data_IF_273265724432
#
_entry.id   IF_273265724432
#
_cell.length_a   1.000
_cell.length_b   1.000
_cell.length_c   1.000
_cell.angle_alpha   90.00
_cell.angle_beta   90.00
_cell.angle_gamma   90.00
#
_symmetry.space_group_name_H-M   'P 1'
#
loop_
_entity.id
_entity.type
_entity.pdbx_description
1 polymer ?
#
# COMPACT_ATOMS: atom_id res chain seq x y z
N UNK A 1 30.89 15.53 -6.65
CA UNK A 1 29.81 14.97 -5.38
C UNK A 1 28.43 15.17 -6.08
N UNK A 2 28.76 14.84 -7.83
CA UNK A 2 27.24 14.52 -8.65
C UNK A 2 26.91 14.12 -9.68
N UNK A 3 27.97 13.05 -9.51
CA UNK A 3 27.96 11.69 -10.62
C UNK A 3 27.58 10.24 -9.40
N UNK A 4 27.83 10.85 -8.23
CA UNK A 4 27.53 9.61 -7.10
C UNK A 4 25.92 9.18 -6.98
N UNK A 5 25.06 9.78 -7.64
CA UNK A 5 23.78 10.08 -7.21
C UNK A 5 23.02 9.57 -8.56
N UNK A 6 23.69 9.44 -9.86
CA UNK A 6 22.87 9.27 -10.52
C UNK A 6 23.69 7.61 -10.67
N UNK A 7 24.85 7.14 -10.47
CA UNK A 7 24.82 5.69 -9.69
C UNK A 7 24.02 5.19 -9.13
N UNK A 8 23.59 5.18 -8.10
CA UNK A 8 22.67 4.64 -7.10
C UNK A 8 21.13 4.90 -7.69
N UNK A 9 20.56 5.77 -8.52
CA UNK A 9 19.21 5.13 -9.22
C UNK A 9 19.48 4.17 -10.24
N UNK A 10 20.77 3.87 -11.04
CA UNK A 10 21.07 2.76 -12.10
C UNK A 10 21.43 1.52 -11.36
N UNK A 11 21.87 1.46 -9.82
CA UNK A 11 22.09 0.26 -9.16
C UNK A 11 20.45 -0.51 -8.89
N UNK A 12 19.25 -0.16 -8.81
CA UNK A 12 18.25 -0.38 -8.49
C UNK A 12 17.67 -1.24 -9.88
N UNK A 13 17.80 -0.47 -10.72
CA UNK A 13 17.18 -1.28 -12.23
C UNK A 13 17.94 -2.63 -12.52
N UNK A 14 18.94 -3.20 -12.02
CA UNK A 14 20.10 -3.90 -11.84
C UNK A 14 19.41 -5.29 -11.72
N UNK A 15 18.67 -5.30 -10.39
CA UNK A 15 18.24 -5.82 -9.84
C UNK A 15 16.69 -6.75 -10.26
N UNK A 16 16.09 -6.86 -10.93
CA UNK A 16 14.71 -6.87 -11.76
C UNK A 16 15.31 -8.19 -12.67
N UNK A 17 16.55 -8.27 -12.65
CA UNK A 17 16.46 -9.64 -13.52
C UNK A 17 16.04 -10.57 -12.64
N UNK A 18 15.02 -11.66 -12.66
CA UNK A 18 14.65 -12.88 -12.51
C UNK A 18 14.37 -13.32 -11.27
N UNK A 19 13.82 -12.75 -10.24
CA UNK A 19 12.85 -13.76 -8.96
C UNK A 19 11.33 -13.55 -9.43
N UNK A 20 10.77 -14.59 -9.53
CA UNK A 20 9.22 -14.92 -9.53
C UNK A 20 9.31 -15.22 -8.13
N UNK A 21 9.07 -13.90 -7.22
CA UNK A 21 8.81 -13.84 -6.14
C UNK A 21 7.19 -14.38 -5.72
N UNK A 22 7.28 -15.74 -5.84
CA UNK A 22 6.44 -16.52 -4.84
C UNK A 22 6.07 -16.02 -3.71
N UNK A 23 6.52 -15.31 -2.83
CA UNK A 23 6.38 -14.47 -1.66
C UNK A 23 5.15 -13.65 -1.90
N UNK A 24 4.23 -13.86 -1.64
CA UNK A 24 2.86 -13.25 -1.31
C UNK A 24 3.47 -13.60 0.44
N UNK A 25 3.67 -12.10 0.87
CA UNK A 25 3.90 -11.99 2.29
C UNK A 25 2.46 -11.95 2.77
N UNK A 26 1.95 -12.74 3.41
CA UNK A 26 0.88 -13.66 3.97
C UNK A 26 0.95 -12.35 5.10
N UNK A 27 0.37 -11.24 4.50
CA UNK A 27 -0.04 -10.27 5.54
C UNK A 27 -0.83 -10.81 6.42
N UNK A 28 -0.36 -11.37 7.49
CA UNK A 28 -1.11 -12.10 8.83
C UNK A 28 -1.74 -11.17 9.60
N UNK A 29 -2.75 -10.36 8.75
CA UNK A 29 -3.28 -9.12 9.52
C UNK A 29 -4.41 -9.81 10.07
N UNK A 30 -4.15 -10.61 10.78
CA UNK A 30 -5.21 -11.39 12.05
C UNK A 30 -5.21 -10.05 13.15
N UNK A 31 -6.59 -10.29 13.75
CA UNK A 31 -7.37 -9.45 14.42
C UNK A 31 -7.15 -9.95 16.12
N UNK A 32 -6.53 -11.45 15.79
CA UNK A 32 -6.61 -12.63 16.88
C UNK A 32 -6.31 -12.19 18.20
N UNK A 33 -5.64 -11.01 18.22
CA UNK A 33 -5.32 -10.61 19.88
C UNK A 33 -6.18 -9.37 20.44
N UNK A 34 -7.07 -9.24 19.46
CA UNK A 34 -8.33 -8.15 20.00
C UNK A 34 -9.68 -9.22 20.68
N UNK A 35 -9.22 -10.25 20.90
CA UNK A 35 -10.54 -11.42 21.76
C UNK A 35 -11.86 -10.86 21.17
N UNK A 36 -11.73 -10.71 19.58
CA UNK A 36 -13.48 -10.30 19.13
C UNK A 36 -14.46 -11.43 19.28
N UNK A 37 -15.63 -10.39 19.42
CA UNK A 37 -16.88 -11.50 19.52
C UNK A 37 -17.13 -12.55 18.23
N UNK A 38 -18.05 -13.53 18.25
CA UNK A 38 -18.22 -14.25 17.00
C UNK A 38 -18.52 -13.07 15.95
N UNK A 39 -19.97 -12.31 16.24
CA UNK A 39 -20.34 -11.58 15.25
C UNK A 39 -19.38 -10.22 14.60
N UNK A 40 -18.68 -9.90 15.63
CA UNK A 40 -17.19 -8.65 15.37
C UNK A 40 -16.18 -9.63 14.38
N UNK A 41 -16.17 -11.04 14.47
CA UNK A 41 -15.30 -11.57 13.33
C UNK A 41 -15.95 -12.00 12.07
N UNK A 42 -17.06 -12.07 12.24
CA UNK A 42 -17.61 -12.33 11.05
C UNK A 42 -18.06 -11.10 10.04
N UNK A 43 -18.17 -9.87 10.55
CA UNK A 43 -17.65 -8.25 10.00
C UNK A 43 -16.43 -7.98 9.79
N UNK A 44 -15.50 -8.28 10.47
CA UNK A 44 -13.87 -8.14 10.47
C UNK A 44 -13.20 -9.11 8.74
N UNK A 45 -13.87 -10.15 8.70
CA UNK A 45 -13.84 -10.68 7.78
C UNK A 45 -14.29 -10.26 6.29
N UNK A 46 -15.66 -9.87 6.03
CA UNK A 46 -15.95 -9.30 5.32
C UNK A 46 -15.12 -8.26 5.30
N UNK A 47 -14.51 -6.93 5.95
CA UNK A 47 -14.00 -6.21 5.97
C UNK A 47 -12.63 -6.29 5.31
N UNK A 48 -11.96 -7.00 6.08
CA UNK A 48 -10.66 -7.77 5.28
C UNK A 48 -10.35 -8.45 3.96
N UNK A 49 -11.80 -8.97 3.32
CA UNK A 49 -12.20 -9.32 1.91
C UNK A 49 -12.10 -8.43 0.99
N UNK A 50 -12.73 -7.05 1.66
CA UNK A 50 -12.76 -6.11 0.93
C UNK A 50 -11.22 -5.22 0.28
N UNK A 51 -10.56 -5.07 1.77
CA UNK A 51 -9.49 -4.48 1.61
C UNK A 51 -8.53 -5.46 0.85
N UNK A 52 -8.34 -6.77 1.00
CA UNK A 52 -7.20 -7.47 -0.16
C UNK A 52 -8.09 -7.54 -1.55
N UNK A 53 -9.41 -6.72 -1.87
CA UNK A 53 -10.15 -6.53 -3.25
C UNK A 53 -9.27 -5.09 -3.91
N UNK A 54 -9.53 -4.51 -2.75
CA UNK A 54 -8.98 -2.82 -3.03
C UNK A 54 -7.02 -3.07 -3.02
N UNK A 55 -6.45 -3.94 -2.75
CA UNK A 55 -5.14 -3.67 -2.74
C UNK A 55 -5.12 -4.56 -3.79
N UNK A 56 -5.87 -5.60 -4.45
CA UNK A 56 -5.32 -6.23 -5.84
C UNK A 56 -5.95 -5.06 -7.12
N UNK A 57 -6.76 -3.98 -6.85
CA UNK A 57 -7.01 -3.23 -8.16
C UNK A 57 -5.78 -2.10 -7.57
N UNK A 58 -5.47 -1.70 -6.31
CA UNK A 58 -4.44 -0.43 -6.04
C UNK A 58 -3.00 -1.50 -6.89
N UNK A 59 -2.21 -2.60 -6.97
CA UNK A 59 -1.26 -3.04 -7.44
C UNK A 59 -1.41 -2.43 -9.13
N UNK A 60 -2.41 -3.21 -9.64
CA UNK A 60 -2.43 -2.81 -11.22
C UNK A 60 -2.47 -1.67 -11.23
N UNK A 61 -2.87 -0.35 -10.48
CA UNK A 61 -3.24 1.14 -10.79
C UNK A 61 -1.40 1.89 -10.32
N UNK A 62 -0.91 1.03 -8.91
CA UNK A 62 0.42 1.17 -9.13
C UNK A 62 1.55 1.23 -10.62
N UNK A 63 1.11 -0.17 -10.90
CA UNK A 63 2.19 -0.12 -12.09
C UNK A 63 1.92 0.52 -13.37
N UNK A 64 0.59 0.93 -13.49
CA UNK A 64 0.03 2.11 -14.42
C UNK A 64 0.83 3.60 -14.41
N UNK A 65 0.82 3.97 -12.97
CA UNK A 65 1.53 4.82 -12.37
C UNK A 65 2.81 4.75 -12.63
N UNK A 66 3.32 4.20 -12.14
CA UNK A 66 5.22 3.71 -12.31
C UNK A 66 5.39 3.82 -14.06
N UNK A 67 5.06 3.14 -14.34
CA UNK A 67 5.11 3.18 -16.37
C UNK A 67 4.69 5.00 -16.78
N UNK A 68 3.94 5.37 -16.00
CA UNK A 68 3.63 7.08 -16.74
C UNK A 68 5.17 7.94 -15.63
N UNK A 69 5.54 7.37 -14.93
CA UNK A 69 6.77 7.96 -14.00
C UNK A 69 7.92 7.54 -15.09
N UNK A 70 8.23 6.39 -15.26
CA UNK A 70 9.14 5.95 -16.51
C UNK A 70 9.07 7.00 -17.56
N UNK A 71 7.60 7.19 -18.20
CA UNK A 71 7.41 8.05 -19.39
C UNK A 71 7.99 9.20 -19.10
N UNK A 72 7.21 9.71 -18.44
CA UNK A 72 7.97 11.37 -17.93
C UNK A 72 9.65 11.46 -17.80
N UNK A 73 10.37 10.12 -17.25
CA UNK A 73 11.78 10.51 -17.19
C UNK A 73 12.26 10.37 -18.51
N UNK A 74 12.02 9.60 -19.18
CA UNK A 74 12.70 9.30 -20.90
C UNK A 74 12.27 10.93 -22.41
N UNK A 75 11.17 11.69 -21.52
CA UNK A 75 10.93 12.27 -22.52
C UNK A 75 12.37 13.41 -22.77
N UNK A 76 12.56 14.24 -23.89
CA UNK A 76 13.68 15.19 -24.21
C UNK A 76 13.51 16.28 -22.54
N UNK A 77 12.62 16.40 -22.49
CA UNK A 77 12.27 17.76 -20.91
C UNK A 77 11.55 17.27 -20.37
N UNK A 78 12.80 17.78 -18.91
CA UNK A 78 11.82 16.86 -17.56
C UNK A 78 10.65 17.92 -17.30
N UNK A 79 9.14 17.16 -17.35
CA UNK A 79 8.18 17.72 -16.43
C UNK A 79 7.82 17.59 -15.00
N UNK A 80 8.11 18.35 -14.20
CA UNK A 80 8.36 18.26 -13.26
C UNK A 80 7.11 17.74 -12.23
N UNK A 81 5.85 19.24 -12.89
CA UNK A 81 4.37 19.06 -12.60
C UNK A 81 4.05 17.48 -12.33
N UNK A 82 4.08 17.44 -13.88
CA UNK A 82 3.53 16.21 -14.60
C UNK A 82 4.32 14.80 -13.67
N UNK A 83 5.27 14.75 -13.32
CA UNK A 83 6.08 13.66 -12.08
C UNK A 83 5.59 13.98 -11.05
N UNK A 84 4.96 14.89 -10.62
CA UNK A 84 4.33 15.15 -8.97
C UNK A 84 2.88 14.85 -9.22
N UNK A 85 2.32 14.97 -9.94
CA UNK A 85 1.06 15.02 -10.19
C UNK A 85 0.98 13.25 -10.35
N UNK A 86 1.90 12.49 -11.19
CA UNK A 86 1.82 10.94 -10.49
C UNK A 86 2.05 10.02 -9.25
N UNK A 87 2.80 10.63 -8.83
CA UNK A 87 3.19 10.49 -7.25
C UNK A 87 1.90 10.60 -6.29
N UNK A 88 1.73 11.68 -6.65
CA UNK A 88 0.26 12.64 -5.68
C UNK A 88 -1.21 11.44 -6.07
N UNK A 89 -0.99 11.11 -6.96
CA UNK A 89 -2.22 9.85 -7.23
C UNK A 89 -1.65 8.75 -6.73
N UNK A 90 -0.58 8.43 -6.01
CA UNK A 90 -0.27 7.05 -6.37
C UNK A 90 -0.65 7.42 -4.60
N UNK A 91 -0.01 8.45 -4.07
CA UNK A 91 0.00 8.29 -2.42
C UNK A 91 -1.54 8.89 -2.34
N UNK A 92 -2.92 9.26 -2.96
CA UNK A 92 -4.17 9.52 -2.82
C UNK A 92 -4.89 7.99 -2.57
N UNK A 93 -4.30 7.37 -3.48
CA UNK A 93 -4.50 5.96 -3.56
C UNK A 93 -4.34 5.37 -2.51
N UNK A 94 -3.17 5.25 -1.84
CA UNK A 94 -2.92 4.47 -0.92
C UNK A 94 -3.46 4.81 0.28
N UNK A 95 -3.66 6.34 0.25
CA UNK A 95 -4.63 6.95 1.58
C UNK A 95 -6.28 6.45 1.67
N UNK A 96 -6.84 6.66 0.65
CA UNK A 96 -8.23 5.96 0.37
C UNK A 96 -8.43 4.77 0.93
N UNK A 97 -7.39 3.91 0.32
CA UNK A 97 -8.08 2.40 0.97
C UNK A 97 -7.28 2.11 2.59
N UNK A 98 -6.22 3.42 3.15
CA UNK A 98 -6.07 2.55 4.18
C UNK A 98 -6.89 3.79 5.11
N UNK A 99 -7.45 4.74 5.07
CA UNK A 99 -8.84 5.58 5.63
C UNK A 99 -10.06 4.85 5.35
N UNK A 100 -10.47 3.76 4.81
CA UNK A 100 -11.63 2.95 4.31
C UNK A 100 -11.65 1.92 5.11
N UNK A 101 -10.37 0.80 5.30
CA UNK A 101 -10.14 0.29 6.13
C UNK A 101 -10.43 0.17 7.70
N UNK A 102 -9.51 1.95 7.75
CA UNK A 102 -9.50 1.72 9.45
C UNK A 102 -10.76 2.56 9.83
N UNK A 103 -11.67 2.77 9.01
CA UNK A 103 -13.12 3.82 9.13
C UNK A 103 -13.74 2.42 9.28
N UNK A 104 -13.65 1.33 8.28
CA UNK A 104 -14.69 0.35 8.50
C UNK A 104 -14.21 -0.52 9.46
N UNK A 105 -13.35 -0.81 10.83
CA UNK A 105 -12.56 -1.25 11.65
C UNK A 105 -12.81 -0.63 13.32
N UNK A 106 -12.96 0.84 12.62
CA UNK A 106 -13.23 1.30 13.80
C UNK A 106 -15.25 1.24 14.33
N UNK A 107 -15.82 1.04 13.07
CA UNK A 107 -17.26 0.83 13.39
C UNK A 107 -17.52 -0.47 14.58
N UNK A 108 -16.42 -1.41 14.09
CA UNK A 108 -17.23 -2.79 14.30
C UNK A 108 -16.43 -3.06 15.96
N UNK A 109 -15.10 -2.36 16.07
CA UNK A 109 -14.50 -2.51 17.75
C UNK A 109 -15.13 -1.71 18.42
N UNK A 110 -14.75 -2.35 19.60
CA UNK A 110 -15.21 -1.65 20.95
C UNK A 110 -13.84 -0.34 21.09
N UNK A 111 -14.09 0.56 21.96
CA UNK A 111 -13.22 1.50 22.53
C UNK A 111 -12.02 0.51 23.21
N UNK A 112 -12.06 -0.10 24.15
CA UNK A 112 -10.83 -1.05 24.13
C UNK A 112 -10.15 -1.65 23.42
N UNK A 113 -10.83 -2.18 22.50
CA UNK A 113 -10.06 -3.45 21.19
C UNK A 113 -9.47 -2.11 20.00
N UNK A 114 -10.40 -1.05 20.05
CA UNK A 114 -9.33 0.44 19.56
C UNK A 114 -7.92 0.59 19.89
N UNK A 115 -7.98 1.08 21.22
CA UNK A 115 -7.21 0.87 21.84
C UNK A 115 -5.90 0.25 21.98
N UNK A 116 -6.16 -1.51 22.02
CA UNK A 116 -5.24 -2.50 21.71
C UNK A 116 -4.91 -2.43 19.92
N UNK A 117 -5.62 -2.05 19.31
CA UNK A 117 -5.48 -1.80 17.72
C UNK A 117 -4.54 -1.13 17.12
N UNK A 118 -4.42 -0.07 17.68
CA UNK A 118 -3.57 1.21 17.60
C UNK A 118 -1.81 0.84 17.57
N UNK A 119 -1.81 -0.31 18.78
CA UNK A 119 -0.33 -0.50 18.74
C UNK A 119 0.53 -1.64 17.26
N UNK A 120 -0.70 -2.45 16.64
CA UNK A 120 -0.19 -2.43 15.01
C UNK A 120 -0.15 -1.48 14.11
N UNK A 121 -0.87 -0.05 14.13
CA UNK A 121 -1.44 0.67 13.33
C UNK A 121 -0.33 0.61 12.30
N UNK A 122 0.87 0.60 12.27
CA UNK A 122 1.70 0.89 11.43
C UNK A 122 1.89 -0.66 10.32
N UNK A 123 1.10 -1.74 10.76
CA UNK A 123 1.11 -3.29 10.06
C UNK A 123 0.12 -2.98 8.65
N UNK A 124 -0.94 -2.06 8.96
CA UNK A 124 -1.75 -2.05 8.01
C UNK A 124 -1.85 -0.86 6.97
N UNK A 125 -0.87 -0.20 6.87
CA UNK A 125 0.00 0.47 5.56
C UNK A 125 -0.03 -0.05 4.47
N UNK A 126 -0.34 0.51 3.50
CA UNK A 126 -0.74 -0.27 2.27
C UNK A 126 0.92 0.28 1.59
N UNK A 127 2.14 -0.57 1.00
CA UNK A 127 3.17 -0.33 0.29
C UNK A 127 3.04 -0.75 -1.25
#
# INVERSE_FOLDING_TARGET
>A
MKLIILLLIISGLLFSSGFEDHNEKHINKELSHLNLSQEQNEKIKEILKEFKRDLKEYRSFKENIEDGIKKVFIKDSFNKEELNKLYNELYEKTKEIEIKLLKNIHTVLSRKQREEFTHYFDEWKVE
#
